data_IF_126362728544
#
_entry.id   IF_126362728544
#
_cell.length_a   1.000
_cell.length_b   1.000
_cell.length_c   1.000
_cell.angle_alpha   90.00
_cell.angle_beta   90.00
_cell.angle_gamma   90.00
#
_symmetry.space_group_name_H-M   'P 1'
#
loop_
_entity.id
_entity.type
_entity.pdbx_description
1 polymer ?
#
# COMPACT_ATOMS: atom_id res chain seq x y z
N UNK A 1 11.08 8.35 -5.73
CA UNK A 1 11.47 6.42 -5.37
C UNK A 1 10.86 6.19 -4.48
N UNK A 2 11.96 6.00 -3.46
CA UNK A 2 12.21 5.50 -2.16
C UNK A 2 11.31 5.62 -1.63
N UNK A 3 10.95 6.90 -1.19
CA UNK A 3 10.58 7.38 0.02
C UNK A 3 8.43 7.49 -0.18
N UNK A 4 7.97 7.32 -1.78
CA UNK A 4 6.45 6.81 -1.90
C UNK A 4 6.50 5.54 -1.61
N UNK A 5 7.39 4.23 -2.08
CA UNK A 5 7.61 3.12 -1.68
C UNK A 5 7.24 2.59 -0.06
N UNK A 6 8.35 3.23 0.43
CA UNK A 6 8.08 2.95 1.59
C UNK A 6 6.91 3.31 2.37
N UNK A 7 6.29 4.52 1.93
CA UNK A 7 5.38 4.86 3.08
C UNK A 7 4.24 4.16 2.20
N UNK A 8 3.87 3.45 1.15
CA UNK A 8 3.36 2.76 1.16
C UNK A 8 3.30 1.39 1.54
N UNK A 9 4.54 0.73 1.79
CA UNK A 9 4.78 -0.35 2.65
C UNK A 9 4.54 -0.03 4.20
N UNK A 10 4.63 0.90 4.62
CA UNK A 10 4.50 1.46 6.01
C UNK A 10 2.50 1.08 6.12
N UNK A 11 1.75 1.81 4.94
CA UNK A 11 0.80 1.27 5.26
C UNK A 11 -0.04 0.26 4.74
N UNK A 12 0.57 -0.45 4.45
CA UNK A 12 0.09 -1.51 3.69
C UNK A 12 -1.10 -2.71 4.77
N UNK A 13 -1.99 -2.82 4.44
CA UNK A 13 -2.82 -4.34 5.02
C UNK A 13 -2.59 -5.04 4.36
N UNK A 14 -1.40 -6.79 4.81
CA UNK A 14 -1.46 -7.67 4.67
C UNK A 14 -2.59 -8.32 4.43
N UNK A 15 -3.82 -8.61 5.07
CA UNK A 15 -4.78 -9.00 5.00
C UNK A 15 -6.24 -8.56 3.33
N UNK A 16 -5.90 -7.37 3.44
CA UNK A 16 -6.80 -7.16 1.73
C UNK A 16 -5.66 -7.28 0.82
N UNK A 17 -4.36 -7.12 0.83
CA UNK A 17 -2.75 -6.57 -0.06
C UNK A 17 -3.30 -5.27 -0.74
N UNK A 18 -3.80 -4.28 0.34
CA UNK A 18 -4.16 -3.01 -0.05
C UNK A 18 -3.78 -2.01 0.92
N UNK A 19 -3.32 -0.77 0.30
CA UNK A 19 -3.50 0.17 0.78
C UNK A 19 -4.20 1.84 0.75
N UNK A 20 -5.02 2.15 1.54
CA UNK A 20 -5.88 2.65 1.55
C UNK A 20 -5.59 4.29 2.01
N UNK A 21 -6.01 5.12 1.02
CA UNK A 21 -5.29 6.62 1.75
C UNK A 21 -6.14 7.66 1.15
N UNK A 22 -6.06 9.05 1.62
CA UNK A 22 -6.68 9.96 0.68
C UNK A 22 -5.42 10.95 -0.32
N UNK A 23 -5.95 11.12 -1.58
CA UNK A 23 -4.43 12.20 -2.12
C UNK A 23 -4.16 13.36 -1.29
N UNK A 24 -4.64 14.15 -0.55
CA UNK A 24 -4.00 14.86 0.40
C UNK A 24 -2.57 14.48 0.77
N UNK A 25 -3.29 13.00 1.92
CA UNK A 25 -1.98 12.53 2.90
C UNK A 25 -1.16 12.05 1.67
N UNK A 26 -0.96 11.38 0.48
CA UNK A 26 0.41 11.53 0.01
C UNK A 26 1.36 12.74 -0.48
N UNK A 27 0.25 13.26 -1.03
CA UNK A 27 1.32 14.75 -1.07
C UNK A 27 2.28 15.45 0.06
N UNK A 28 1.22 15.52 1.14
CA UNK A 28 1.70 15.66 2.52
C UNK A 28 2.98 14.98 3.06
N UNK A 29 2.74 13.64 2.71
CA UNK A 29 3.87 12.76 3.78
C UNK A 29 4.94 12.13 2.78
N UNK A 30 4.61 12.40 1.75
CA UNK A 30 5.68 11.76 0.09
C UNK A 30 6.73 13.56 0.10
N UNK A 31 6.25 14.71 0.19
CA UNK A 31 6.79 15.74 0.29
C UNK A 31 6.65 16.00 -1.40
N UNK A 32 5.46 15.56 -1.86
CA UNK A 32 5.25 15.50 -3.15
C UNK A 32 4.70 17.01 -3.31
N UNK A 33 5.57 17.37 -4.37
CA UNK A 33 5.60 19.17 -4.70
C UNK A 33 3.69 19.71 -5.55
N UNK A 34 3.22 18.49 -5.91
CA UNK A 34 1.91 18.61 -6.28
C UNK A 34 1.32 17.05 -6.63
N UNK A 35 -0.18 17.03 -6.34
CA UNK A 35 -1.24 15.97 -6.70
C UNK A 35 -0.47 15.58 -8.42
N UNK A 36 -0.21 16.41 -9.32
CA UNK A 36 0.32 15.56 -10.58
C UNK A 36 1.54 14.53 -10.78
N UNK A 37 2.14 15.53 -9.68
CA UNK A 37 3.42 14.41 -9.06
C UNK A 37 3.51 13.05 -8.54
N UNK A 38 2.25 13.45 -7.68
CA UNK A 38 1.92 12.12 -6.93
C UNK A 38 1.75 10.51 -8.44
N UNK A 39 0.29 11.31 -8.95
CA UNK A 39 0.52 10.57 -10.04
C UNK A 39 1.29 9.82 -11.10
N UNK A 40 1.95 10.77 -11.34
CA UNK A 40 3.30 10.35 -12.17
C UNK A 40 4.12 9.50 -11.29
N UNK A 41 4.25 9.32 -10.01
CA UNK A 41 5.40 8.76 -9.09
C UNK A 41 4.13 7.44 -9.33
N UNK A 42 2.98 7.22 -8.97
CA UNK A 42 2.49 6.26 -8.96
C UNK A 42 2.01 5.12 -10.15
N UNK A 43 1.70 6.35 -11.38
CA UNK A 43 2.22 5.90 -12.50
C UNK A 43 3.56 4.84 -13.01
N UNK A 44 4.96 5.24 -12.52
CA UNK A 44 5.90 4.88 -12.64
C UNK A 44 6.29 3.53 -11.91
N UNK A 45 5.30 3.73 -10.33
CA UNK A 45 5.32 2.37 -9.98
C UNK A 45 4.52 1.01 -10.76
N UNK A 46 3.91 1.65 -11.12
CA UNK A 46 2.79 0.53 -12.38
C UNK A 46 2.96 0.21 -13.46
N UNK A 47 3.60 1.14 -14.18
CA UNK A 47 4.91 0.87 -15.29
C UNK A 47 5.32 -0.06 -14.86
N UNK A 48 6.69 -0.35 -13.69
CA UNK A 48 7.12 -1.56 -13.40
C UNK A 48 6.78 -2.77 -12.51
N UNK A 49 5.56 -2.47 -12.79
CA UNK A 49 4.49 -3.72 -12.43
C UNK A 49 4.40 -4.06 -10.31
N UNK A 50 5.11 -2.86 -10.39
CA UNK A 50 5.14 -3.03 -8.40
C UNK A 50 3.81 -2.77 -7.69
N UNK A 51 2.46 -1.87 -8.50
CA UNK A 51 1.36 -1.84 -7.99
C UNK A 51 0.19 -1.79 -8.87
N UNK A 52 -0.60 -1.87 -8.75
CA UNK A 52 -2.08 -1.52 -9.46
C UNK A 52 -2.94 -0.78 -8.94
N UNK A 53 -2.87 0.54 -9.00
CA UNK A 53 -3.71 1.61 -8.03
C UNK A 53 -5.15 1.94 -9.07
N UNK A 54 -5.98 2.44 -8.19
CA UNK A 54 -7.16 3.03 -8.41
C UNK A 54 -8.30 3.71 -7.72
N UNK A 55 -9.26 4.35 -7.86
CA UNK A 55 -10.18 4.73 -6.80
C UNK A 55 -11.17 4.21 -6.33
N UNK A 56 -11.29 4.35 -5.14
CA UNK A 56 -13.31 4.23 -4.35
C UNK A 56 -14.28 4.81 -4.99
N UNK A 57 -15.60 4.61 -4.56
CA UNK A 57 -16.22 5.37 -4.70
C UNK A 57 -16.33 6.64 -4.05
N UNK A 58 -15.32 6.86 -3.05
CA UNK A 58 -15.41 8.12 -2.25
C UNK A 58 -14.01 8.84 -2.64
N UNK A 59 -13.57 8.54 -3.82
CA UNK A 59 -12.31 9.29 -4.43
C UNK A 59 -11.25 9.22 -3.25
N UNK A 60 -11.20 8.16 -2.61
CA UNK A 60 -10.36 7.57 -1.93
C UNK A 60 -9.03 6.86 -3.06
N UNK A 61 -7.68 6.90 -2.93
CA UNK A 61 -6.59 6.04 -3.45
C UNK A 61 -6.30 4.35 -2.76
N UNK A 62 -6.87 3.68 -3.70
CA UNK A 62 -6.68 2.26 -3.54
C UNK A 62 -5.72 1.53 -4.44
N UNK A 63 -4.47 1.20 -3.29
CA UNK A 63 -3.59 0.64 -3.91
C UNK A 63 -3.48 -0.75 -3.51
N UNK A 64 -3.14 -1.79 -4.33
CA UNK A 64 -2.42 -3.01 -4.40
C UNK A 64 -1.21 -3.27 -4.75
N UNK A 65 -0.28 -4.32 -4.09
CA UNK A 65 0.89 -4.34 -4.56
C UNK A 65 0.58 -6.03 -5.30
N UNK A 66 1.72 -5.77 -6.02
CA UNK A 66 1.76 -7.19 -7.24
C UNK A 66 3.27 -8.25 -6.24
N UNK A 67 3.18 -9.65 -7.05
CA UNK A 67 3.90 -9.75 -6.50
C UNK A 67 5.35 -9.84 -7.14
N UNK A 68 5.47 -8.75 -8.25
CA UNK A 68 6.55 -8.32 -8.72
C UNK A 68 7.54 -7.26 -7.54
N UNK A 69 6.95 -6.70 -7.05
CA UNK A 69 7.14 -5.68 -5.58
C UNK A 69 7.83 -6.86 -4.41
N UNK A 70 7.07 -7.90 -4.11
CA UNK A 70 7.77 -8.91 -3.50
C UNK A 70 8.93 -9.67 -3.50
N UNK A 71 8.97 -9.71 -5.12
CA UNK A 71 9.73 -10.38 -5.60
C UNK A 71 11.26 -9.91 -5.76
N UNK A 72 11.00 -9.02 -6.02
CA UNK A 72 12.29 -7.78 -5.66
C UNK A 72 12.69 -7.36 -4.40
N UNK A 73 11.58 -7.32 -3.41
CA UNK A 73 11.86 -7.31 -2.12
C UNK A 73 12.36 -8.85 -1.54
N UNK A 74 12.40 -9.78 -2.00
CA UNK A 74 13.17 -11.04 -2.05
C UNK A 74 12.26 -11.72 -0.46
N UNK A 75 10.84 -10.62 -0.58
CA UNK A 75 9.69 -11.03 0.36
C UNK A 75 8.94 -12.53 -0.45
N UNK A 76 9.53 -14.18 0.30
CA UNK A 76 9.16 -15.04 0.38
C UNK A 76 7.42 -15.36 0.61
N UNK A 77 6.67 -16.27 0.19
CA UNK A 77 5.17 -16.06 -0.02
C UNK A 77 4.75 -16.55 1.96
N UNK A 78 5.83 -16.87 2.24
CA UNK A 78 5.41 -17.58 3.80
C UNK A 78 5.73 -16.26 4.38
N UNK A 79 6.92 -15.28 4.38
CA UNK A 79 6.60 -14.17 4.62
C UNK A 79 5.07 -13.38 4.87
N UNK A 80 4.68 -13.29 3.72
CA UNK A 80 3.09 -12.56 3.18
C UNK A 80 2.37 -13.65 4.17
N UNK A 81 2.37 -14.79 3.80
CA UNK A 81 1.38 -15.76 4.91
C UNK A 81 1.81 -14.97 6.52
N UNK A 82 2.22 -15.34 7.24
CA UNK A 82 2.81 -15.34 8.72
C UNK A 82 2.21 -13.17 8.67
N UNK A 83 2.98 -12.97 7.97
CA UNK A 83 2.20 -11.03 8.21
C UNK A 83 0.45 -10.94 7.92
N UNK A 84 0.60 -11.58 6.97
CA UNK A 84 -1.44 -11.68 7.11
C UNK A 84 -2.10 -12.25 8.30
N UNK A 85 -1.75 -13.75 8.84
CA UNK A 85 -2.12 -14.02 10.13
C UNK A 85 -1.58 -13.47 11.24
N UNK A 86 -0.92 -12.63 11.38
CA UNK A 86 -0.36 -11.75 12.78
C UNK A 86 -1.44 -10.79 12.43
N UNK A 87 -1.94 -9.70 11.38
CA UNK A 87 -2.56 -8.73 11.32
C UNK A 87 -4.26 -9.72 11.49
N UNK A 88 -4.32 -10.10 10.86
CA UNK A 88 -6.16 -10.95 11.08
C UNK A 88 -5.95 -11.34 12.61
N UNK A 89 -4.87 -11.82 13.39
CA UNK A 89 -5.10 -11.99 14.93
C UNK A 89 -5.19 -10.27 15.56
N UNK A 90 -4.62 -9.55 14.93
CA UNK A 90 -4.58 -8.04 15.82
C UNK A 90 -5.98 -7.43 15.80
N UNK A 91 -6.29 -7.74 14.52
CA UNK A 91 -7.76 -7.04 14.22
C UNK A 91 -8.75 -7.63 14.60
N UNK A 92 -8.67 -9.27 15.27
CA UNK A 92 -9.43 -9.70 15.94
C UNK A 92 -9.69 -9.70 17.25
N UNK A 93 -8.16 -9.04 17.70
CA UNK A 93 -8.63 -8.46 19.28
C UNK A 93 -8.73 -7.17 19.44
N UNK A 94 -8.71 -6.43 18.22
CA UNK A 94 -9.29 -4.69 18.66
C UNK A 94 -10.77 -5.07 18.14
N UNK A 95 -11.61 -6.27 17.75
CA UNK A 95 -12.99 -6.15 17.30
C UNK A 95 -14.08 -7.28 18.65
N UNK A 96 -13.19 -7.80 19.65
CA UNK A 96 -13.53 -7.74 20.99
C UNK A 96 -14.06 -6.56 21.62
N UNK A 97 -16.02 -6.01 21.55
CA UNK A 97 -16.15 -5.55 22.98
C UNK A 97 -16.11 -5.85 23.71
N UNK A 98 -15.45 -5.79 24.90
CA UNK A 98 -15.76 -6.14 26.33
C UNK A 98 -17.14 -6.03 26.69
#
# INVERSE_FOLDING_TARGET
>A
MGVLLEWLCFYYDPVTNSVQLSPKDMVTECALVSRQRASQALQMLEDIEYIVHGSDADGNLRIFFTPALFEDLNVRPDHLRAARLKAERVQRRRGTPS
#
